data_IF_346939050715
#
_entry.id   IF_346939050715
#
_cell.length_a   1.000
_cell.length_b   1.000
_cell.length_c   1.000
_cell.angle_alpha   90.00
_cell.angle_beta   90.00
_cell.angle_gamma   90.00
#
_symmetry.space_group_name_H-M   'P 1'
#
loop_
_entity.id
_entity.type
_entity.pdbx_description
1 polymer ?
#
# COMPACT_ATOMS: atom_id res chain seq x y z
N UNK A 1 19.70 29.87 17.48
CA UNK A 1 18.94 30.15 16.21
C UNK A 1 17.87 30.94 16.35
N UNK A 2 18.17 31.66 15.43
CA UNK A 2 16.65 32.87 15.49
C UNK A 2 15.29 32.07 14.88
N UNK A 3 14.42 32.47 15.48
CA UNK A 3 12.91 32.32 14.91
C UNK A 3 12.84 31.93 13.36
N UNK A 4 13.43 33.39 13.31
CA UNK A 4 13.21 33.58 11.61
C UNK A 4 14.01 32.41 10.60
N UNK A 5 15.48 32.37 11.25
CA UNK A 5 16.29 30.64 10.41
C UNK A 5 15.55 29.72 10.64
N UNK A 6 14.51 29.60 11.55
CA UNK A 6 13.86 28.37 11.92
C UNK A 6 12.46 28.07 10.99
N UNK A 7 12.00 28.97 11.15
CA UNK A 7 10.62 29.23 10.01
C UNK A 7 11.60 28.72 8.52
N UNK A 8 11.95 29.42 7.81
CA UNK A 8 13.19 29.42 6.76
C UNK A 8 13.12 28.23 6.73
N UNK A 9 13.70 27.93 7.01
CA UNK A 9 14.30 26.11 7.05
C UNK A 9 13.14 25.02 7.19
N UNK A 10 12.16 25.48 7.65
CA UNK A 10 11.13 24.58 7.73
C UNK A 10 10.31 24.55 6.38
N UNK A 11 9.89 25.96 6.14
CA UNK A 11 9.17 26.07 4.59
C UNK A 11 9.98 25.70 3.39
N UNK A 12 11.53 25.46 3.37
CA UNK A 12 12.25 24.87 2.64
C UNK A 12 12.07 23.13 2.59
N UNK A 13 12.28 22.62 3.76
CA UNK A 13 11.91 21.66 4.08
C UNK A 13 10.80 21.31 3.36
N UNK A 14 9.29 21.89 3.61
CA UNK A 14 8.10 21.49 3.32
C UNK A 14 8.10 21.65 1.62
N UNK A 15 8.86 22.42 1.49
CA UNK A 15 8.42 22.58 -0.31
C UNK A 15 9.36 21.46 -0.68
N UNK A 16 10.32 20.60 -0.35
CA UNK A 16 11.26 19.56 -1.32
C UNK A 16 10.34 18.73 -0.98
N UNK A 17 9.73 18.21 0.13
CA UNK A 17 8.72 17.25 0.62
C UNK A 17 7.57 16.98 0.22
N UNK A 18 6.86 18.27 -0.75
CA UNK A 18 5.77 18.84 -1.99
C UNK A 18 6.03 18.15 -3.15
N UNK A 19 7.20 18.54 -3.49
CA UNK A 19 8.13 18.32 -5.06
C UNK A 19 8.14 17.38 -5.16
N UNK A 20 8.69 16.59 -4.10
CA UNK A 20 9.12 14.97 -4.11
C UNK A 20 7.82 13.61 -3.97
N UNK A 21 6.67 14.44 -3.55
CA UNK A 21 5.26 13.85 -3.52
C UNK A 21 4.93 14.05 -4.35
N UNK A 22 4.65 15.78 -5.09
CA UNK A 22 3.74 15.56 -6.13
C UNK A 22 4.43 14.86 -7.52
N UNK A 23 6.11 14.76 -7.63
CA UNK A 23 6.62 14.12 -8.74
C UNK A 23 6.27 12.54 -8.48
N UNK A 24 6.47 11.78 -7.26
CA UNK A 24 5.60 10.42 -7.51
C UNK A 24 4.80 9.94 -7.65
N UNK A 25 3.68 10.99 -7.17
CA UNK A 25 2.02 11.07 -7.77
C UNK A 25 2.23 11.36 -8.84
N UNK A 26 2.71 11.89 -9.99
CA UNK A 26 2.59 12.46 -11.44
C UNK A 26 3.65 11.05 -12.04
N UNK A 27 4.60 10.45 -11.47
CA UNK A 27 5.39 9.27 -11.97
C UNK A 27 3.68 8.16 -12.17
N UNK A 28 3.09 8.10 -10.87
CA UNK A 28 1.79 7.28 -10.57
C UNK A 28 1.02 7.56 -11.72
N UNK A 29 0.68 8.27 -12.06
CA UNK A 29 -0.18 8.95 -13.00
C UNK A 29 -2.22 8.76 -12.86
N UNK A 30 -2.67 7.97 -13.85
CA UNK A 30 -3.79 7.89 -13.63
C UNK A 30 -4.59 6.41 -12.66
N UNK A 31 -3.40 5.57 -12.11
CA UNK A 31 -2.98 4.74 -11.07
C UNK A 31 -2.91 5.31 -9.81
N UNK A 32 -2.73 6.47 -9.43
CA UNK A 32 -2.72 7.38 -8.12
C UNK A 32 -4.20 7.86 -7.96
N UNK A 33 -5.10 8.25 -9.05
CA UNK A 33 -6.18 8.34 -9.01
C UNK A 33 -6.84 7.30 -8.70
N UNK A 34 -7.26 5.70 -9.44
CA UNK A 34 -7.36 4.97 -9.17
C UNK A 34 -7.30 4.37 -7.49
N UNK A 35 -6.47 4.50 -7.40
CA UNK A 35 -5.85 3.98 -6.12
C UNK A 35 -7.04 5.10 -4.71
N UNK A 36 -6.90 6.47 -5.37
CA UNK A 36 -7.78 7.52 -4.07
C UNK A 36 -9.23 7.21 -4.43
N UNK A 37 -9.42 7.21 -5.75
CA UNK A 37 -10.91 6.73 -5.80
C UNK A 37 -11.53 5.18 -5.11
N UNK A 38 -10.38 4.52 -4.50
CA UNK A 38 -11.05 3.17 -4.14
C UNK A 38 -11.50 2.37 -5.17
N UNK A 39 -10.70 2.28 -6.18
CA UNK A 39 -11.03 1.63 -7.98
C UNK A 39 -9.83 0.25 -7.53
N UNK A 40 -8.95 0.58 -7.10
CA UNK A 40 -7.57 -0.12 -6.82
C UNK A 40 -7.36 0.33 -5.65
N UNK A 41 -6.67 -0.62 -5.18
CA UNK A 41 -6.28 -1.18 -3.38
C UNK A 41 -4.70 -1.56 -3.33
N UNK A 42 -4.06 -0.64 -2.64
CA UNK A 42 -2.56 -1.45 -2.33
C UNK A 42 -2.37 -2.55 -1.44
N UNK A 43 -1.91 -3.46 -1.29
CA UNK A 43 -1.76 -4.69 0.10
C UNK A 43 -1.59 -4.30 1.41
N UNK A 44 -1.14 -3.11 1.82
CA UNK A 44 -1.40 -2.39 2.72
C UNK A 44 -2.66 -1.93 3.28
N UNK A 45 -2.99 -1.08 2.76
CA UNK A 45 -4.22 -0.77 2.71
C UNK A 45 -5.27 -1.70 2.85
N UNK A 46 -5.49 -2.90 2.12
CA UNK A 46 -6.20 -3.90 1.99
C UNK A 46 -5.63 -4.62 3.43
N UNK A 47 -4.90 -4.75 4.00
CA UNK A 47 -4.62 -5.51 5.38
C UNK A 47 -5.22 -4.77 6.72
N UNK A 48 -4.78 -3.20 6.28
CA UNK A 48 -5.48 -2.21 7.39
C UNK A 48 -7.41 -2.45 7.45
N UNK A 49 -7.61 -2.70 5.91
CA UNK A 49 -8.99 -3.03 6.21
C UNK A 49 -9.56 -4.12 6.68
N UNK A 50 -8.95 -5.23 6.63
CA UNK A 50 -9.17 -6.94 7.07
C UNK A 50 -8.87 -6.71 8.28
N UNK A 51 -8.33 -6.04 9.35
CA UNK A 51 -7.81 -6.30 10.44
C UNK A 51 -6.52 -6.65 10.91
N UNK A 52 -5.34 -6.42 9.36
CA UNK A 52 -4.05 -6.92 9.79
C UNK A 52 -3.46 -5.58 9.64
N UNK A 53 -3.79 -4.42 10.59
CA UNK A 53 -2.92 -2.83 9.92
C UNK A 53 -1.75 -3.10 11.40
N UNK A 54 -1.70 -4.09 12.13
CA UNK A 54 -0.67 -4.10 13.14
C UNK A 54 0.28 -5.10 12.85
N UNK A 55 0.21 -5.48 11.91
CA UNK A 55 1.06 -6.78 11.44
C UNK A 55 2.60 -5.79 11.01
N UNK A 56 3.78 -6.38 11.62
CA UNK A 56 4.76 -5.62 10.64
C UNK A 56 5.20 -5.80 10.08
N UNK A 57 6.25 -4.46 9.29
CA UNK A 57 6.58 -4.23 8.09
C UNK A 57 6.68 -5.58 7.10
N UNK A 58 7.57 -6.15 7.24
CA UNK A 58 8.04 -7.38 7.17
C UNK A 58 6.94 -8.55 7.07
N UNK A 59 5.91 -8.49 7.88
CA UNK A 59 5.01 -9.33 7.65
C UNK A 59 4.18 -8.72 6.39
N UNK A 60 3.58 -7.64 6.27
CA UNK A 60 2.70 -7.03 5.30
C UNK A 60 3.49 -7.30 4.15
N UNK A 61 4.81 -7.44 4.06
CA UNK A 61 5.82 -7.30 2.63
C UNK A 61 5.75 -8.83 2.33
N UNK A 62 5.82 -9.99 2.99
CA UNK A 62 5.66 -11.37 2.47
C UNK A 62 4.58 -11.39 2.33
N UNK A 63 2.99 -11.10 2.72
CA UNK A 63 1.92 -11.23 2.25
C UNK A 63 1.62 -10.54 0.94
N UNK A 64 2.50 -9.03 0.65
CA UNK A 64 2.09 -8.62 -0.64
C UNK A 64 3.19 -9.60 -2.21
N UNK A 65 4.13 -10.81 -1.49
CA UNK A 65 4.56 -11.66 -2.10
C UNK A 65 3.84 -12.72 -2.41
N UNK A 66 2.91 -13.34 -1.38
CA UNK A 66 1.51 -14.31 -1.84
C UNK A 66 1.01 -13.49 -2.82
N UNK A 67 0.09 -12.37 -2.44
CA UNK A 67 -0.78 -11.57 -3.12
C UNK A 67 0.04 -11.58 -4.77
N UNK A 68 1.22 -11.46 -4.96
CA UNK A 68 1.74 -11.07 -6.35
C UNK A 68 1.79 -12.35 -6.88
N UNK A 69 2.01 -13.60 -6.47
CA UNK A 69 2.47 -14.71 -6.73
C UNK A 69 0.77 -15.52 -7.31
N UNK A 70 -0.14 -15.37 -6.59
CA UNK A 70 -1.46 -15.88 -6.57
C UNK A 70 -2.20 -14.52 -7.84
N UNK A 71 -1.91 -13.67 -8.23
CA UNK A 71 -2.33 -12.44 -9.32
C UNK A 71 -1.37 -12.92 -10.58
N UNK A 72 -0.20 -13.25 -10.47
CA UNK A 72 0.59 -14.06 -11.62
C UNK A 72 -0.16 -15.70 -11.99
N UNK A 73 -0.23 -16.05 -11.18
CA UNK A 73 -1.11 -17.64 -11.70
C UNK A 73 -2.85 -17.41 -12.18
N UNK A 74 -2.74 -16.46 -11.53
CA UNK A 74 -4.50 -15.95 -12.19
C UNK A 74 -4.84 -15.43 -13.67
N UNK A 75 -3.66 -14.75 -14.09
CA UNK A 75 -4.00 -13.42 -14.88
C UNK A 75 -2.31 -13.20 -16.02
N UNK A 76 -1.37 -14.49 -15.55
CA UNK A 76 -0.48 -14.73 -16.93
C UNK A 76 0.48 -13.23 -16.45
N UNK A 77 0.56 -12.17 -15.60
CA UNK A 77 1.56 -11.14 -15.21
C UNK A 77 1.65 -10.35 -14.50
N UNK A 78 2.11 -9.42 -14.32
CA UNK A 78 2.46 -8.70 -13.20
C UNK A 78 1.23 -7.34 -12.90
N UNK A 79 0.17 -6.95 -11.95
CA UNK A 79 -0.39 -6.33 -11.81
C UNK A 79 0.47 -4.88 -12.29
N UNK A 80 -0.52 -3.52 -12.07
CA UNK A 80 -0.28 -2.40 -12.26
C UNK A 80 0.75 -2.08 -10.87
N UNK A 81 1.36 -1.19 -10.53
CA UNK A 81 1.86 -0.55 -9.96
C UNK A 81 1.72 1.37 -9.47
N UNK A 82 2.09 1.45 -8.27
CA UNK A 82 1.93 3.03 -7.86
C UNK A 82 2.86 2.99 -7.22
N UNK A 83 3.48 4.49 -6.95
CA UNK A 83 4.44 4.77 -6.02
C UNK A 83 3.41 5.20 -4.63
N UNK A 84 3.82 4.77 -3.53
CA UNK A 84 3.34 5.49 -2.37
C UNK A 84 4.34 5.60 -1.04
N UNK A 85 4.50 6.59 -0.24
CA UNK A 85 5.03 6.82 1.15
C UNK A 85 5.03 5.72 2.46
N UNK A 86 6.06 5.27 2.33
CA UNK A 86 6.17 4.05 2.93
C UNK A 86 5.46 4.44 4.84
N UNK A 87 4.58 4.03 5.45
CA UNK A 87 4.76 5.06 6.48
C UNK A 87 5.60 4.99 7.61
N UNK A 88 6.10 3.93 7.80
CA UNK A 88 7.00 3.90 9.14
C UNK A 88 8.09 4.71 8.64
N UNK A 89 8.78 4.32 7.50
CA UNK A 89 10.08 5.17 7.02
C UNK A 89 10.08 6.12 6.55
N UNK A 90 9.24 6.53 6.34
CA UNK A 90 8.99 7.60 5.02
C UNK A 90 9.89 7.55 3.32
N UNK A 91 10.42 6.27 3.10
CA UNK A 91 10.63 6.40 2.29
C UNK A 91 9.80 5.90 0.72
N UNK A 92 9.89 6.60 -0.37
CA UNK A 92 8.76 6.06 -1.00
C UNK A 92 9.01 4.97 -1.73
N UNK A 93 8.14 3.94 -2.10
CA UNK A 93 8.10 2.75 -2.21
C UNK A 93 7.15 2.60 -3.67
N UNK A 94 7.79 1.53 -4.57
CA UNK A 94 6.87 1.21 -5.88
C UNK A 94 6.42 -0.08 -5.22
N UNK A 95 4.90 0.15 -5.60
CA UNK A 95 3.95 -0.89 -4.86
C UNK A 95 3.18 -1.41 -6.05
N UNK A 96 2.81 -2.93 -6.08
CA UNK A 96 1.48 -2.94 -6.69
C UNK A 96 0.04 -2.61 -6.20
N UNK A 97 -0.60 -2.70 -7.04
CA UNK A 97 -2.40 -2.23 -6.49
C UNK A 97 -3.16 -3.36 -7.46
N UNK A 98 -4.40 -3.54 -6.68
CA UNK A 98 -5.18 -4.47 -7.21
C UNK A 98 -6.42 -4.19 -7.59
N UNK A 99 -7.06 -4.49 -8.38
CA UNK A 99 -9.09 -4.82 -7.80
C UNK A 99 -9.28 -4.83 -6.25
N UNK A 100 -10.69 -3.79 -5.73
CA UNK A 100 -10.23 -4.28 -4.01
C UNK A 100 -11.19 -5.34 -3.99
N UNK A 101 -11.74 -6.19 -5.22
CA UNK A 101 -12.29 -7.26 -4.91
C UNK A 101 -11.64 -8.73 -5.39
N UNK A 102 -10.33 -8.15 -5.97
CA UNK A 102 -9.41 -9.32 -6.71
C UNK A 102 -9.38 -10.56 -5.62
N UNK A 103 -9.48 -11.75 -6.30
CA UNK A 103 -8.95 -13.01 -5.81
C UNK A 103 -7.90 -13.18 -4.69
N UNK A 104 -7.16 -12.41 -6.16
CA UNK A 104 -5.56 -12.58 -5.39
C UNK A 104 -5.09 -12.55 -4.05
N UNK A 105 -5.69 -11.38 -3.93
CA UNK A 105 -5.88 -10.48 -2.31
C UNK A 105 -6.04 -11.90 -1.35
N UNK A 106 -7.48 -12.35 -1.52
CA UNK A 106 -7.85 -13.27 -0.55
C UNK A 106 -7.38 -14.55 -0.49
N UNK A 107 -6.67 -15.20 -1.80
CA UNK A 107 -5.59 -16.32 -1.73
C UNK A 107 -4.79 -15.77 -1.49
N UNK A 108 -3.53 -14.69 -1.15
CA UNK A 108 -2.76 -14.68 -0.84
C UNK A 108 -2.94 -14.50 1.00
N UNK A 109 -4.28 -13.89 1.73
CA UNK A 109 -4.26 -14.26 3.05
C UNK A 109 -4.63 -15.32 3.43
N UNK A 110 -5.36 -16.54 2.51
CA UNK A 110 -4.98 -17.85 2.99
C UNK A 110 -3.65 -18.26 2.63
N UNK A 111 -3.23 -18.56 1.70
CA UNK A 111 -1.64 -18.76 1.51
C UNK A 111 -0.63 -18.25 2.14
N UNK A 112 -0.70 -17.15 3.03
CA UNK A 112 0.30 -17.00 4.29
C UNK A 112 -0.06 -16.94 5.35
N UNK A 113 0.58 -17.79 6.20
CA UNK A 113 0.65 -18.11 7.44
C UNK A 113 0.44 -16.90 8.45
N UNK A 114 0.64 -16.17 8.32
CA UNK A 114 0.71 -14.73 8.43
C UNK A 114 -1.07 -13.82 9.22
N UNK A 115 -0.99 -14.04 7.74
CA UNK A 115 -2.64 -13.65 7.57
C UNK A 115 -3.84 -14.29 7.30
N UNK A 116 -3.92 -16.14 7.81
CA UNK A 116 -4.29 -16.79 7.98
C UNK A 116 -5.62 -16.39 9.05
N UNK A 117 -5.17 -16.14 10.21
CA UNK A 117 -6.10 -15.49 11.45
C UNK A 117 -7.15 -14.34 10.86
N UNK A 118 -6.60 -13.66 9.93
CA UNK A 118 -7.70 -12.41 9.44
C UNK A 118 -8.98 -12.73 8.61
N UNK A 119 -8.25 -14.41 8.25
CA UNK A 119 -9.85 -15.04 7.37
C UNK A 119 -11.28 -15.18 8.50
N UNK A 120 -10.61 -15.42 9.78
CA UNK A 120 -11.86 -15.80 10.72
C UNK A 120 -12.69 -14.89 10.46
N UNK A 121 -12.66 -13.44 11.18
CA UNK A 121 -13.41 -12.01 10.79
C UNK A 121 -13.83 -11.32 9.52
N UNK A 122 -13.42 -12.53 8.24
CA UNK A 122 -13.85 -11.76 7.37
C UNK A 122 -14.87 -12.69 6.83
N UNK A 123 -15.56 -13.93 7.41
CA UNK A 123 -16.36 -14.80 7.55
C UNK A 123 -17.54 -15.03 8.48
N UNK A 124 -16.86 -14.09 9.62
CA UNK A 124 -18.17 -14.04 10.96
C UNK A 124 -19.03 -12.70 10.48
N UNK A 125 -18.86 -11.90 9.86
CA UNK A 125 -19.95 -11.35 9.55
C UNK A 125 -20.68 -11.39 8.40
N UNK A 126 -20.77 -12.20 7.59
CA UNK A 126 -21.74 -13.09 6.02
C UNK A 126 -22.28 -14.07 6.72
N UNK A 127 -22.10 -14.63 8.07
CA UNK A 127 -22.77 -15.62 8.51
C UNK A 127 -24.50 -14.60 9.35
#
# INVERSE_FOLDING_TARGET
>A
MTAATRTRRNTLRTAIHTSRALGYRTLSGIIAAHVEAGRLIRTGDFLDRVGGGDLKDGQKAWFGRHVAKAYRAQHGGDTVRVWTQHRTTGKWIHVYAYGVVDDALYTGLFSYKGTQHLLADTYAEAA
#
